data_IF_696686309813
#
_entry.id   IF_696686309813
#
_cell.length_a   1.000
_cell.length_b   1.000
_cell.length_c   1.000
_cell.angle_alpha   90.00
_cell.angle_beta   90.00
_cell.angle_gamma   90.00
#
_symmetry.space_group_name_H-M   'P 1'
#
loop_
_entity.id
_entity.type
_entity.pdbx_description
1 polymer ?
#
# COMPACT_ATOMS: atom_id res chain seq x y z
N UNK A 1 18.88 -28.81 -27.88
CA UNK A 1 17.74 -29.21 -27.10
C UNK A 1 16.88 -28.64 -26.00
N UNK A 2 15.55 -28.58 -26.60
CA UNK A 2 14.68 -27.64 -25.59
C UNK A 2 14.44 -28.10 -23.66
N UNK A 3 14.96 -27.10 -23.09
CA UNK A 3 15.34 -27.95 -21.72
C UNK A 3 13.88 -27.67 -21.15
N UNK A 4 12.80 -26.99 -21.86
CA UNK A 4 11.14 -27.03 -21.13
C UNK A 4 10.29 -27.97 -22.43
N UNK A 5 9.44 -29.13 -22.38
CA UNK A 5 8.71 -29.41 -23.21
C UNK A 5 7.29 -29.18 -23.23
N UNK A 6 6.82 -28.64 -21.67
CA UNK A 6 5.76 -28.02 -21.79
C UNK A 6 5.84 -26.37 -21.43
N UNK A 7 5.03 -26.01 -22.19
CA UNK A 7 4.89 -24.64 -21.83
C UNK A 7 3.72 -23.93 -21.33
N UNK A 8 3.61 -23.89 -19.77
CA UNK A 8 2.52 -23.18 -19.21
C UNK A 8 2.49 -22.47 -19.40
N UNK A 9 0.70 -22.06 -19.83
CA UNK A 9 0.46 -20.85 -19.94
C UNK A 9 -0.12 -20.03 -18.37
N UNK A 10 0.61 -18.41 -18.38
CA UNK A 10 0.32 -17.94 -16.95
C UNK A 10 -1.11 -17.33 -17.07
N UNK A 11 -1.51 -17.47 -15.73
CA UNK A 11 -2.88 -16.98 -15.57
C UNK A 11 -2.57 -15.17 -15.14
N UNK A 12 -3.35 -14.56 -15.43
CA UNK A 12 -3.50 -12.94 -15.24
C UNK A 12 -3.37 -12.55 -13.93
N UNK A 13 -3.95 -13.12 -12.91
CA UNK A 13 -3.89 -12.54 -11.73
C UNK A 13 -3.14 -13.47 -10.78
N UNK A 14 -2.09 -14.79 -11.23
CA UNK A 14 -1.58 -15.78 -10.64
C UNK A 14 -0.08 -15.43 -10.19
N UNK A 15 0.27 -15.74 -8.80
CA UNK A 15 1.51 -15.63 -8.24
C UNK A 15 2.49 -16.02 -9.47
N UNK A 16 3.86 -14.95 -9.26
CA UNK A 16 5.11 -15.46 -9.75
C UNK A 16 5.42 -17.05 -9.22
N UNK A 17 5.51 -17.00 -7.83
CA UNK A 17 5.56 -18.43 -7.31
C UNK A 17 4.88 -19.53 -7.91
N UNK A 18 3.73 -19.73 -8.07
CA UNK A 18 2.74 -20.71 -8.48
C UNK A 18 2.66 -20.84 -10.00
N UNK A 19 3.09 -19.95 -10.75
CA UNK A 19 3.68 -20.06 -12.28
C UNK A 19 4.78 -20.78 -12.72
N UNK A 20 5.57 -20.52 -12.10
CA UNK A 20 6.64 -21.52 -11.78
C UNK A 20 7.04 -22.97 -11.19
N UNK A 21 6.01 -23.07 -10.25
CA UNK A 21 5.69 -24.31 -9.55
C UNK A 21 4.96 -25.14 -10.21
N UNK A 22 3.63 -24.49 -11.48
CA UNK A 22 2.81 -25.16 -12.15
C UNK A 22 3.98 -25.81 -13.65
N UNK A 23 4.72 -24.65 -13.58
CA UNK A 23 5.49 -24.73 -14.74
C UNK A 23 6.70 -26.42 -14.70
N UNK A 24 6.70 -26.33 -13.39
CA UNK A 24 8.05 -27.26 -13.07
C UNK A 24 7.37 -28.61 -13.05
N UNK A 25 6.14 -28.37 -12.27
CA UNK A 25 5.11 -30.02 -12.33
C UNK A 25 4.84 -30.53 -13.76
N UNK A 26 4.47 -29.48 -14.88
CA UNK A 26 4.37 -29.81 -15.68
C UNK A 26 5.43 -30.55 -16.49
N UNK A 27 6.08 -29.73 -16.33
CA UNK A 27 7.89 -30.51 -16.97
C UNK A 27 8.19 -31.65 -16.19
N UNK A 28 7.19 -32.51 -15.88
CA UNK A 28 7.84 -33.58 -14.83
C UNK A 28 8.62 -33.66 -13.68
N UNK A 29 9.22 -32.74 -13.20
CA UNK A 29 10.06 -31.93 -12.21
C UNK A 29 8.95 -32.35 -10.65
N UNK A 30 9.72 -33.39 -10.13
CA UNK A 30 9.10 -34.01 -8.78
C UNK A 30 9.11 -33.03 -7.41
N UNK A 31 10.29 -32.16 -7.81
CA UNK A 31 10.96 -30.72 -6.66
C UNK A 31 11.18 -29.57 -7.72
N UNK A 32 11.08 -29.02 -6.62
CA UNK A 32 10.92 -27.47 -7.23
C UNK A 32 12.81 -26.91 -7.61
N UNK A 33 13.55 -27.69 -6.97
CA UNK A 33 15.19 -27.23 -6.46
C UNK A 33 15.33 -27.77 -7.51
N UNK A 34 14.80 -29.13 -8.17
CA UNK A 34 15.73 -29.85 -9.23
C UNK A 34 15.25 -29.24 -10.69
N UNK A 35 13.91 -28.72 -11.04
CA UNK A 35 13.85 -27.67 -11.79
C UNK A 35 14.38 -26.62 -12.02
N UNK A 36 14.33 -26.03 -11.00
CA UNK A 36 15.22 -24.69 -10.85
C UNK A 36 16.52 -25.02 -10.83
N UNK A 37 17.26 -25.59 -10.44
CA UNK A 37 18.49 -26.14 -11.00
C UNK A 37 19.21 -26.27 -12.06
N UNK A 38 18.39 -26.88 -13.07
CA UNK A 38 18.33 -27.30 -14.27
C UNK A 38 18.07 -25.66 -15.30
N UNK A 39 16.92 -25.36 -14.50
CA UNK A 39 16.95 -23.79 -15.20
C UNK A 39 18.28 -22.45 -15.50
N UNK A 40 18.94 -22.80 -14.12
CA UNK A 40 20.08 -21.85 -14.07
C UNK A 40 21.51 -22.33 -14.84
N UNK A 41 20.77 -23.23 -15.00
CA UNK A 41 22.28 -24.19 -15.88
C UNK A 41 22.11 -23.57 -17.05
N UNK A 42 21.37 -23.91 -17.29
CA UNK A 42 20.74 -23.45 -18.81
C UNK A 42 21.38 -21.99 -19.36
N UNK A 43 20.34 -21.06 -18.35
CA UNK A 43 20.81 -19.70 -18.20
C UNK A 43 22.60 -19.54 -18.28
N UNK A 44 22.91 -20.16 -17.25
CA UNK A 44 24.62 -20.04 -17.29
C UNK A 44 25.29 -20.58 -18.70
N UNK A 45 25.04 -21.25 -18.93
CA UNK A 45 25.76 -21.42 -20.91
C UNK A 45 25.27 -20.44 -21.45
N UNK A 46 23.96 -19.29 -21.44
CA UNK A 46 23.25 -18.21 -22.54
C UNK A 46 23.88 -17.48 -21.72
N UNK A 47 24.37 -16.95 -20.64
CA UNK A 47 24.56 -15.75 -19.99
C UNK A 47 25.38 -15.71 -18.61
N UNK A 48 26.79 -14.94 -18.59
CA UNK A 48 27.99 -15.10 -17.61
C UNK A 48 27.03 -14.09 -16.20
N UNK A 49 27.20 -14.94 -15.23
CA UNK A 49 26.80 -14.41 -14.11
C UNK A 49 25.50 -13.96 -13.78
N UNK A 50 24.05 -14.48 -14.16
CA UNK A 50 22.87 -14.20 -13.94
C UNK A 50 22.65 -15.69 -12.81
N UNK A 51 23.27 -16.15 -12.72
CA UNK A 51 22.94 -17.24 -11.48
C UNK A 51 22.66 -17.21 -10.27
N UNK A 52 23.39 -16.18 -9.74
CA UNK A 52 23.91 -15.59 -8.46
C UNK A 52 22.32 -14.71 -8.35
N UNK A 53 22.13 -14.41 -9.15
CA UNK A 53 20.71 -13.35 -9.23
C UNK A 53 19.36 -14.24 -9.13
N UNK A 54 19.33 -15.59 -8.82
CA UNK A 54 17.86 -16.26 -9.23
C UNK A 54 18.38 -17.39 -7.66
N UNK A 55 17.03 -16.72 -6.71
CA UNK A 55 17.71 -17.98 -5.58
C UNK A 55 17.08 -18.98 -5.67
N UNK A 56 17.61 -19.86 -4.77
CA UNK A 56 17.23 -21.19 -4.59
C UNK A 56 15.80 -21.61 -4.01
N UNK A 57 15.14 -20.65 -2.90
CA UNK A 57 14.24 -20.51 -2.14
C UNK A 57 13.07 -19.94 -3.12
N UNK A 58 11.68 -20.51 -3.26
CA UNK A 58 10.40 -20.21 -3.82
C UNK A 58 9.69 -18.54 -3.03
N UNK A 59 9.76 -18.96 -2.35
CA UNK A 59 9.72 -17.42 -1.07
C UNK A 59 10.35 -16.12 -1.89
N UNK A 60 11.68 -16.59 -1.92
CA UNK A 60 12.72 -15.07 -2.24
C UNK A 60 12.40 -14.78 -3.81
N UNK A 61 11.81 -15.26 -4.34
CA UNK A 61 12.07 -15.48 -6.30
C UNK A 61 11.45 -14.22 -6.86
N UNK A 62 10.58 -13.27 -6.14
CA UNK A 62 9.59 -12.26 -6.15
C UNK A 62 11.30 -11.29 -6.58
N UNK A 63 11.44 -9.96 -7.40
CA UNK A 63 11.95 -8.91 -7.93
C UNK A 63 12.22 -8.22 -6.06
N UNK A 64 11.31 -7.85 -5.59
CA UNK A 64 10.89 -7.46 -4.10
C UNK A 64 12.20 -7.56 -3.19
N UNK A 65 12.56 -8.78 -3.04
CA UNK A 65 13.52 -9.35 -2.44
C UNK A 65 14.83 -9.56 -2.95
N UNK A 66 15.36 -9.10 -4.00
CA UNK A 66 16.47 -8.79 -4.18
C UNK A 66 16.88 -7.50 -3.81
N UNK A 67 18.78 -8.00 -3.12
CA UNK A 67 18.84 -6.33 -2.60
C UNK A 67 19.68 -5.60 -3.47
N UNK A 68 20.85 -6.40 -4.22
CA UNK A 68 21.92 -5.50 -5.21
C UNK A 68 21.65 -6.39 -6.73
N UNK A 69 20.73 -6.89 -7.13
CA UNK A 69 20.53 -8.44 -8.21
C UNK A 69 19.33 -8.12 -8.63
N UNK A 70 18.73 -6.85 -8.68
CA UNK A 70 16.95 -7.05 -9.25
C UNK A 70 17.02 -6.92 -10.65
N UNK A 71 17.74 -6.26 -11.33
CA UNK A 71 18.28 -5.97 -12.70
C UNK A 71 18.70 -7.48 -13.14
N UNK A 72 19.55 -7.98 -12.55
CA UNK A 72 19.86 -9.34 -13.14
C UNK A 72 18.35 -10.41 -12.62
N UNK A 73 17.85 -10.23 -11.63
CA UNK A 73 16.87 -10.99 -11.59
C UNK A 73 15.54 -10.72 -12.85
N UNK A 74 15.76 -9.46 -13.24
CA UNK A 74 14.62 -9.28 -14.20
C UNK A 74 15.21 -9.99 -15.24
N UNK A 75 16.30 -9.42 -15.98
CA UNK A 75 16.80 -10.25 -16.81
C UNK A 75 16.95 -11.91 -16.65
N UNK A 76 17.04 -12.89 -15.73
CA UNK A 76 16.72 -14.14 -15.64
C UNK A 76 15.39 -14.27 -15.88
N UNK A 77 13.83 -13.74 -15.24
CA UNK A 77 12.65 -13.97 -15.76
C UNK A 77 12.50 -13.82 -17.49
N UNK A 78 12.93 -12.71 -17.82
CA UNK A 78 12.89 -12.73 -19.03
C UNK A 78 13.45 -13.46 -19.83
N UNK A 79 14.48 -14.06 -19.57
CA UNK A 79 15.18 -15.67 -20.16
C UNK A 79 14.20 -16.81 -19.62
N UNK A 80 13.77 -17.07 -18.74
CA UNK A 80 13.01 -17.96 -18.13
C UNK A 80 11.44 -17.43 -19.32
N UNK A 81 11.10 -16.41 -19.69
CA UNK A 81 9.78 -16.37 -20.85
C UNK A 81 9.92 -17.08 -21.81
N UNK A 82 11.27 -16.32 -22.56
CA UNK A 82 12.13 -17.23 -23.79
C UNK A 82 12.41 -18.64 -23.79
N UNK A 83 12.21 -19.11 -22.60
CA UNK A 83 12.35 -20.55 -22.71
C UNK A 83 11.02 -21.43 -22.98
N UNK A 84 9.87 -20.58 -22.30
CA UNK A 84 8.76 -20.69 -22.16
C UNK A 84 7.84 -21.06 -23.84
N UNK A 85 8.65 -19.97 -24.96
CA UNK A 85 7.58 -19.35 -26.26
C UNK A 85 6.75 -18.63 -25.22
N UNK A 86 6.53 -17.60 -24.33
CA UNK A 86 6.11 -16.38 -23.91
C UNK A 86 6.92 -15.02 -24.46
N UNK A 87 6.25 -14.25 -24.45
CA UNK A 87 6.57 -13.10 -24.50
C UNK A 87 6.99 -12.77 -23.32
N UNK A 88 8.02 -11.54 -23.10
CA UNK A 88 8.55 -11.50 -21.18
C UNK A 88 7.66 -11.02 -20.53
N UNK A 89 6.75 -10.27 -21.23
CA UNK A 89 5.79 -9.38 -20.46
C UNK A 89 4.52 -10.36 -19.20
N UNK A 90 4.24 -11.27 -19.94
CA UNK A 90 3.52 -12.16 -19.03
C UNK A 90 3.88 -12.53 -17.80
N UNK A 91 5.23 -13.13 -17.98
CA UNK A 91 5.63 -13.16 -16.63
C UNK A 91 6.33 -12.15 -15.66
N UNK A 92 6.96 -11.10 -16.46
CA UNK A 92 6.96 -9.91 -15.65
C UNK A 92 5.76 -9.49 -14.84
N UNK A 93 5.01 -9.28 -15.46
CA UNK A 93 3.48 -8.95 -14.78
C UNK A 93 3.02 -9.82 -13.56
N UNK A 94 3.44 -10.73 -13.77
CA UNK A 94 3.70 -11.76 -12.51
C UNK A 94 4.25 -11.65 -11.27
N UNK A 95 5.51 -10.45 -11.51
CA UNK A 95 6.42 -10.28 -10.61
C UNK A 95 6.28 -9.05 -9.79
N UNK A 96 6.63 -8.94 -8.27
CA UNK A 96 6.16 -8.09 -7.48
C UNK A 96 7.53 -7.11 -7.21
N UNK A 97 7.70 -6.44 -7.95
CA UNK A 97 8.93 -5.26 -7.92
C UNK A 97 9.01 -4.54 -6.31
N UNK A 98 10.43 -3.45 -6.18
CA UNK A 98 10.39 -2.89 -5.06
C UNK A 98 9.44 -1.79 -5.82
N UNK A 99 8.70 -0.93 -4.85
CA UNK A 99 7.74 0.43 -5.79
C UNK A 99 9.03 1.69 -5.61
N UNK A 100 8.93 2.20 -6.28
CA UNK A 100 9.95 3.26 -6.46
C UNK A 100 8.82 4.35 -5.50
N UNK A 101 7.58 4.68 -5.54
CA UNK A 101 6.90 5.19 -4.61
C UNK A 101 6.93 4.97 -2.95
N UNK A 102 7.39 5.66 -2.30
CA UNK A 102 7.04 5.43 -0.68
C UNK A 102 5.79 6.11 -0.43
N UNK A 103 5.20 5.18 0.76
CA UNK A 103 4.12 5.72 1.72
C UNK A 103 4.54 6.58 2.30
N UNK A 104 3.53 7.47 3.05
CA UNK A 104 3.88 7.92 4.20
C UNK A 104 4.63 7.76 5.44
N UNK A 105 5.12 8.49 6.33
CA UNK A 105 6.16 8.07 7.29
C UNK A 105 7.83 7.14 6.52
N UNK A 106 7.65 7.05 5.30
CA UNK A 106 8.80 6.41 4.36
C UNK A 106 8.27 5.10 3.93
N UNK A 107 7.23 4.54 4.40
CA UNK A 107 6.65 2.99 4.50
C UNK A 107 6.98 2.68 2.92
N UNK A 108 7.69 1.65 2.90
CA UNK A 108 8.43 1.17 1.47
C UNK A 108 7.25 0.37 0.72
N UNK A 109 7.06 0.09 -0.95
CA UNK A 109 5.76 -0.28 -1.23
C UNK A 109 6.68 -1.71 -2.34
N UNK A 110 5.57 -2.31 -2.49
CA UNK A 110 5.97 -3.11 -3.74
C UNK A 110 5.15 -2.54 -4.97
N UNK A 111 5.56 -2.91 -6.28
CA UNK A 111 4.77 -2.53 -7.25
C UNK A 111 4.40 -3.88 -7.98
N UNK A 112 3.31 -4.39 -8.50
CA UNK A 112 2.75 -5.33 -9.35
C UNK A 112 1.52 -4.70 -9.88
N UNK A 113 1.96 -5.45 -11.50
CA UNK A 113 0.52 -4.46 -12.54
C UNK A 113 0.41 -3.27 -12.72
N UNK A 114 0.75 -2.30 -12.59
CA UNK A 114 0.57 -1.10 -12.44
C UNK A 114 -0.15 -0.73 -11.13
N UNK A 115 0.06 -1.54 -9.66
CA UNK A 115 -0.87 -1.31 -8.93
C UNK A 115 0.65 -0.62 -7.42
N UNK A 116 0.58 -0.04 -6.73
CA UNK A 116 1.60 0.92 -5.87
C UNK A 116 0.74 -0.26 -4.47
N UNK A 117 1.89 -1.03 -3.67
CA UNK A 117 1.17 -1.62 -2.65
C UNK A 117 2.05 -1.21 -1.22
N UNK A 118 1.99 -1.24 -0.35
CA UNK A 118 2.67 -0.96 0.68
C UNK A 118 3.14 -2.21 1.28
N UNK A 119 4.67 -2.69 1.74
CA UNK A 119 5.00 -3.58 1.66
C UNK A 119 4.66 -4.42 2.93
N UNK A 120 3.95 -3.33 4.31
CA UNK A 120 3.64 -4.23 5.17
C UNK A 120 2.42 -5.12 4.88
N UNK A 121 2.42 -5.09 3.85
CA UNK A 121 0.73 -5.84 3.64
C UNK A 121 1.28 -7.15 3.17
N UNK A 122 2.42 -7.75 2.44
CA UNK A 122 3.14 -8.55 2.40
C UNK A 122 2.73 -9.83 3.48
N UNK A 123 2.17 -10.71 3.16
CA UNK A 123 2.55 -11.59 4.16
C UNK A 123 3.76 -12.04 4.31
N UNK A 124 4.39 -12.73 5.46
CA UNK A 124 5.68 -13.05 5.69
C UNK A 124 5.45 -14.88 6.05
N UNK A 125 4.23 -15.09 6.48
CA UNK A 125 3.85 -16.66 7.41
C UNK A 125 2.52 -16.68 6.93
N UNK A 126 2.20 -18.45 5.83
CA UNK A 126 1.08 -18.68 5.89
C UNK A 126 0.54 -17.42 4.35
N UNK A 127 0.60 -18.86 3.29
CA UNK A 127 0.08 -17.94 1.95
C UNK A 127 -1.74 -18.76 2.10
N UNK A 128 -3.03 -18.31 2.54
CA UNK A 128 -3.93 -18.79 2.38
C UNK A 128 -4.36 -19.40 1.18
N UNK A 129 -5.64 -19.81 0.99
CA UNK A 129 -5.92 -20.13 -0.19
C UNK A 129 -7.88 -19.80 -0.63
N UNK A 130 -8.69 -20.09 -1.19
CA UNK A 130 -9.69 -19.97 -1.68
C UNK A 130 -9.87 -21.47 -1.94
N UNK A 131 -10.99 -22.33 -1.23
CA UNK A 131 -10.97 -23.85 -1.88
C UNK A 131 -11.75 -23.75 -2.89
N UNK A 132 -12.92 -23.08 -3.49
CA UNK A 132 -13.64 -22.71 -4.64
C UNK A 132 -12.67 -22.41 -5.80
N UNK A 133 -11.65 -21.62 -5.60
CA UNK A 133 -10.79 -21.15 -6.46
C UNK A 133 -9.74 -22.03 -7.00
N UNK A 134 -9.01 -23.36 -6.23
CA UNK A 134 -8.14 -24.32 -6.15
C UNK A 134 -9.23 -25.28 -6.85
N UNK A 135 -10.33 -25.36 -6.67
CA UNK A 135 -11.10 -26.84 -7.07
C UNK A 135 -11.39 -25.90 -8.97
N UNK A 136 -11.70 -24.91 -9.06
CA UNK A 136 -11.43 -24.30 -10.85
C UNK A 136 -10.65 -24.22 -11.74
N UNK A 137 -9.59 -24.04 -10.91
CA UNK A 137 -7.91 -24.23 -11.45
C UNK A 137 -6.95 -24.06 -10.22
N UNK A 138 -6.06 -24.94 -10.47
CA UNK A 138 -4.65 -25.25 -9.42
C UNK A 138 -4.10 -24.14 -9.29
N UNK A 139 -3.98 -23.09 -9.47
CA UNK A 139 -2.89 -22.09 -9.02
C UNK A 139 -3.20 -20.95 -7.88
N UNK A 140 -1.83 -20.61 -7.17
CA UNK A 140 -2.14 -19.63 -6.33
C UNK A 140 -2.43 -18.25 -6.78
N UNK A 141 -3.68 -17.07 -6.26
CA UNK A 141 -3.67 -15.78 -7.11
C UNK A 141 -2.68 -14.96 -6.15
N UNK A 142 -2.07 -13.92 -6.83
CA UNK A 142 -1.32 -13.08 -6.64
C UNK A 142 -1.93 -12.25 -5.30
N UNK A 143 -2.82 -12.26 -4.98
CA UNK A 143 -4.29 -11.13 -3.96
C UNK A 143 -3.68 -11.85 -2.60
N UNK A 144 -3.72 -13.31 -2.19
CA UNK A 144 -3.70 -13.94 -1.52
C UNK A 144 -1.94 -13.77 -0.89
N UNK A 145 -1.34 -13.18 -1.41
CA UNK A 145 -0.14 -12.59 -1.06
C UNK A 145 -0.30 -11.25 -0.21
N UNK A 146 -1.23 -10.83 -0.23
CA UNK A 146 -1.21 -9.82 0.78
C UNK A 146 -2.95 -9.80 2.37
N UNK A 147 -2.18 -9.28 3.33
CA UNK A 147 -2.69 -9.85 4.22
C UNK A 147 -4.08 -9.36 4.38
N UNK A 148 -4.15 -7.79 3.82
CA UNK A 148 -6.02 -7.60 3.95
C UNK A 148 -7.03 -8.02 3.39
N UNK A 149 -6.18 -9.60 2.40
CA UNK A 149 -7.10 -10.01 1.84
C UNK A 149 -7.92 -11.50 2.57
N UNK A 150 -8.64 -11.26 3.20
CA UNK A 150 -9.35 -12.24 4.38
C UNK A 150 -10.39 -13.16 3.68
N UNK A 151 -11.16 -12.92 2.61
CA UNK A 151 -12.13 -13.15 1.73
C UNK A 151 -11.70 -13.55 0.18
N UNK A 152 -12.02 -14.08 -0.47
CA UNK A 152 -11.75 -14.21 -1.67
C UNK A 152 -12.66 -13.48 -2.40
N UNK A 153 -12.45 -12.53 -3.52
CA UNK A 153 -13.19 -11.67 -3.95
C UNK A 153 -13.78 -12.17 -5.41
N UNK A 154 -13.77 -13.55 -5.70
CA UNK A 154 -14.27 -13.83 -6.96
C UNK A 154 -15.40 -15.10 -6.31
N UNK A 155 -15.01 -16.23 -4.59
CA UNK A 155 -15.93 -16.79 -4.50
C UNK A 155 -17.03 -15.98 -3.29
N UNK A 156 -16.42 -15.09 -2.36
CA UNK A 156 -17.25 -14.18 -1.54
C UNK A 156 -16.98 -15.37 -0.36
N UNK A 157 -16.04 -16.29 -0.03
CA UNK A 157 -15.84 -17.39 0.78
C UNK A 157 -14.31 -16.82 1.46
N UNK A 158 -14.21 -17.16 3.30
CA UNK A 158 -13.17 -16.99 3.82
C UNK A 158 -11.89 -17.66 3.04
N UNK A 159 -10.54 -16.99 3.07
CA UNK A 159 -9.57 -17.53 2.81
C UNK A 159 -8.82 -18.55 3.81
N UNK A 160 -8.83 -20.03 3.68
CA UNK A 160 -8.59 -20.92 4.56
C UNK A 160 -6.80 -21.03 4.50
N UNK A 161 -6.37 -20.87 5.89
CA UNK A 161 -4.75 -20.30 6.78
C UNK A 161 -4.86 -22.12 6.55
N UNK A 162 -5.44 -23.07 7.00
CA UNK A 162 -5.12 -24.35 7.48
C UNK A 162 -6.13 -25.36 6.98
N UNK A 163 -5.31 -26.55 6.74
CA UNK A 163 -5.93 -27.42 6.56
C UNK A 163 -6.67 -28.11 7.82
N UNK A 164 -7.89 -28.81 7.58
CA UNK A 164 -8.65 -29.57 8.68
C UNK A 164 -7.44 -30.52 9.22
N UNK A 165 -6.48 -31.05 9.33
CA UNK A 165 -5.16 -31.86 9.67
C UNK A 165 -4.52 -30.63 10.60
N UNK A 166 -4.99 -29.42 10.86
CA UNK A 166 -4.18 -28.29 11.41
C UNK A 166 -3.22 -27.73 10.66
N UNK A 167 -2.38 -28.09 9.94
CA UNK A 167 -0.92 -28.02 9.45
C UNK A 167 -1.53 -26.72 8.84
N UNK A 168 -0.64 -25.44 8.54
CA UNK A 168 -0.63 -24.66 7.99
C UNK A 168 -0.63 -24.61 6.62
N UNK A 169 -1.33 -23.82 5.58
CA UNK A 169 -1.31 -23.56 5.01
C UNK A 169 -0.25 -22.80 3.76
N UNK A 170 0.99 -23.42 3.36
CA UNK A 170 1.87 -22.18 2.93
C UNK A 170 2.75 -23.37 1.54
N UNK A 171 2.57 -22.67 0.40
CA UNK A 171 2.77 -23.31 -1.06
C UNK A 171 3.97 -22.88 -1.16
N UNK A 172 4.58 -21.72 -0.70
CA UNK A 172 5.92 -21.50 -0.96
C UNK A 172 7.09 -22.51 0.16
N UNK A 173 6.65 -23.05 0.89
CA UNK A 173 7.51 -24.09 2.01
C UNK A 173 7.23 -25.46 1.22
N UNK A 174 6.09 -25.98 1.00
CA UNK A 174 5.42 -27.08 0.77
C UNK A 174 5.74 -27.98 -0.76
N UNK A 175 5.58 -26.02 -1.27
CA UNK A 175 5.68 -26.94 -3.19
C UNK A 175 4.23 -27.74 -3.65
N UNK A 176 3.48 -27.57 -2.40
CA UNK A 176 2.30 -28.14 -3.11
C UNK A 176 1.10 -27.27 -3.13
N UNK A 177 0.49 -27.04 -4.23
CA UNK A 177 -0.70 -25.72 -4.21
C UNK A 177 -2.04 -26.62 -4.27
N UNK A 178 -2.07 -28.09 -4.41
CA UNK A 178 -3.76 -28.36 -3.95
C UNK A 178 -3.77 -29.26 -3.14
N UNK A 179 -2.34 -30.21 -2.24
CA UNK A 179 -2.50 -31.01 -1.43
C UNK A 179 -2.28 -30.50 -0.07
N UNK A 180 -2.49 -30.80 0.76
CA UNK A 180 -1.71 -30.35 2.47
C UNK A 180 -0.46 -31.64 2.64
N UNK A 181 0.46 -30.62 3.03
CA UNK A 181 1.65 -31.26 3.19
C UNK A 181 2.16 -32.33 3.71
N UNK A 182 0.97 -32.25 4.72
CA UNK A 182 1.01 -33.64 6.06
C UNK A 182 0.49 -34.44 6.11
N UNK A 183 -1.24 -34.70 5.36
CA UNK A 183 -1.73 -35.17 5.50
C UNK A 183 -2.25 -35.76 3.84
N UNK A 184 -1.78 -35.20 3.03
CA UNK A 184 -1.95 -35.33 1.41
C UNK A 184 -3.69 -35.30 0.98
N UNK A 185 -4.29 -34.60 2.09
CA UNK A 185 -6.00 -33.99 1.57
C UNK A 185 -5.76 -33.21 0.60
N UNK A 186 -7.29 -33.12 -0.11
CA UNK A 186 -6.99 -32.28 -1.37
C UNK A 186 -7.81 -30.73 -0.58
N UNK A 187 -7.00 -29.96 -1.02
CA UNK A 187 -7.18 -28.48 -0.41
C UNK A 187 -8.55 -27.91 -1.12
N UNK A 188 -8.78 -28.41 -2.07
CA UNK A 188 -10.38 -28.02 -3.05
C UNK A 188 -11.64 -28.52 -2.18
N UNK A 189 -11.15 -29.62 -1.61
CA UNK A 189 -12.30 -30.46 -0.44
C UNK A 189 -12.56 -29.56 0.96
N UNK A 190 -11.68 -28.77 1.06
CA UNK A 190 -12.21 -27.48 2.51
C UNK A 190 -13.33 -27.20 2.25
N UNK A 191 -14.36 -27.29 3.39
CA UNK A 191 -15.11 -26.35 3.19
C UNK A 191 -14.82 -24.64 3.01
N UNK A 192 -15.77 -24.29 2.21
CA UNK A 192 -15.99 -22.75 2.23
C UNK A 192 -16.81 -22.33 2.79
N UNK A 193 -16.54 -21.35 3.83
CA UNK A 193 -17.12 -20.05 4.70
C UNK A 193 -16.90 -19.58 3.74
N UNK A 194 -18.95 -18.93 4.00
CA UNK A 194 -19.12 -17.42 3.34
C UNK A 194 -18.59 -16.31 4.16
N UNK A 195 -18.08 -15.55 4.22
CA UNK A 195 -17.45 -14.05 4.21
C UNK A 195 -19.00 -13.11 4.52
N UNK A 196 -18.43 -12.13 5.67
CA UNK A 196 -19.47 -11.39 5.97
C UNK A 196 -19.11 -10.10 4.75
N UNK A 197 -20.21 -9.59 4.90
CA UNK A 197 -20.36 -8.60 3.36
C UNK A 197 -19.25 -7.33 3.69
N UNK A 198 -18.92 -6.25 5.27
CA UNK A 198 -17.29 -6.23 5.03
C UNK A 198 -16.27 -6.66 4.36
N UNK A 199 -15.84 -8.21 4.54
CA UNK A 199 -14.66 -8.66 4.26
C UNK A 199 -14.68 -8.92 2.40
N UNK A 200 -15.98 -8.85 2.44
CA UNK A 200 -16.25 -9.46 0.49
C UNK A 200 -16.04 -8.18 -0.06
N UNK A 201 -16.63 -6.94 0.58
CA UNK A 201 -16.85 -5.37 -0.24
C UNK A 201 -15.48 -4.77 0.03
N UNK A 202 -14.23 -5.28 0.78
CA UNK A 202 -13.11 -4.59 1.01
C UNK A 202 -12.27 -5.28 0.12
N UNK A 203 -12.38 -6.76 0.35
CA UNK A 203 -11.94 -7.32 -0.70
C UNK A 203 -11.96 -7.04 -2.36
N UNK A 204 -13.27 -7.00 -2.79
CA UNK A 204 -13.66 -6.31 -3.91
C UNK A 204 -12.88 -4.96 -4.22
N UNK A 205 -13.22 -3.97 -3.23
CA UNK A 205 -12.65 -2.75 -3.19
C UNK A 205 -11.03 -2.42 -3.56
N UNK A 206 -10.10 -3.81 -2.89
CA UNK A 206 -8.91 -3.60 -2.80
C UNK A 206 -7.99 -4.35 -4.11
N UNK A 207 -9.38 -5.23 -5.04
CA UNK A 207 -8.98 -5.70 -6.10
C UNK A 207 -9.63 -4.82 -7.55
N UNK A 208 -9.59 -3.32 -6.92
CA UNK A 208 -10.03 -2.53 -7.76
C UNK A 208 -11.63 -2.62 -8.31
N UNK A 209 -12.44 -2.99 -7.84
CA UNK A 209 -13.77 -3.16 -8.11
C UNK A 209 -14.68 -2.13 -7.60
N UNK A 210 -15.63 -1.27 -8.08
CA UNK A 210 -16.21 -0.32 -7.45
C UNK A 210 -17.06 -1.03 -6.63
N UNK A 211 -17.65 -0.54 -5.10
CA UNK A 211 -18.44 -1.19 -4.53
C UNK A 211 -19.43 0.03 -3.34
N UNK A 212 -20.33 -0.09 -3.96
CA UNK A 212 -21.80 0.66 -3.64
C UNK A 212 -21.44 1.39 -2.07
N UNK A 213 -21.21 3.07 -1.83
CA UNK A 213 -20.86 3.12 -0.57
C UNK A 213 -19.93 3.17 -0.24
N UNK A 214 -18.56 2.49 -0.59
CA UNK A 214 -16.97 2.95 -0.75
C UNK A 214 -16.66 3.99 -1.47
N UNK A 215 -15.70 4.74 -0.86
CA UNK A 215 -14.92 5.51 -1.67
C UNK A 215 -14.59 5.09 -3.57
N UNK A 216 -14.30 5.65 -4.43
CA UNK A 216 -14.06 5.59 -5.44
C UNK A 216 -12.34 5.78 -5.77
N UNK A 217 -12.15 4.99 -5.70
CA UNK A 217 -10.07 5.69 -5.52
C UNK A 217 -9.76 4.54 -6.75
N UNK A 218 -8.49 4.62 -6.97
CA UNK A 218 -7.63 3.97 -7.73
C UNK A 218 -6.87 2.43 -6.61
N UNK A 219 -7.02 1.84 -7.42
CA UNK A 219 -6.66 0.49 -6.09
C UNK A 219 -5.53 1.06 -5.78
N UNK A 220 -4.24 1.81 -6.33
CA UNK A 220 -2.73 2.01 -4.93
C UNK A 220 -3.24 2.68 -4.44
N UNK A 221 -4.39 3.79 -4.24
CA UNK A 221 -4.53 4.52 -3.16
C UNK A 221 -5.84 3.95 -2.20
N UNK A 222 -6.39 3.04 -2.74
CA UNK A 222 -7.28 1.87 -1.88
C UNK A 222 -5.95 1.53 -0.77
N UNK A 223 -5.45 1.02 -0.72
CA UNK A 223 -4.13 0.56 -0.33
C UNK A 223 -3.31 1.57 0.43
N UNK A 224 -3.27 2.72 0.27
CA UNK A 224 -2.52 3.35 0.75
C UNK A 224 -3.59 4.10 2.28
N UNK A 225 -4.95 4.22 1.77
CA UNK A 225 -6.30 4.00 2.34
C UNK A 225 -6.03 3.83 3.88
N UNK A 226 -6.07 2.11 3.24
CA UNK A 226 -5.56 0.92 3.97
C UNK A 226 -4.42 1.23 5.48
N UNK A 227 -3.33 1.53 4.79
CA UNK A 227 -2.34 1.63 5.58
C UNK A 227 -2.25 3.10 6.80
N UNK A 228 -2.74 4.36 6.02
CA UNK A 228 -3.41 5.12 6.62
C UNK A 228 -4.30 4.98 7.94
N UNK A 229 -5.43 4.38 8.15
CA UNK A 229 -6.16 3.79 8.66
C UNK A 229 -6.02 2.80 9.72
N UNK A 230 -4.93 1.94 9.72
CA UNK A 230 -4.06 1.01 10.13
C UNK A 230 -3.04 2.34 11.39
N UNK A 231 -2.39 2.88 11.04
CA UNK A 231 -1.48 3.93 11.57
C UNK A 231 -2.33 4.90 12.22
N UNK A 232 -3.51 5.53 11.95
CA UNK A 232 -4.09 6.50 12.47
C UNK A 232 -5.12 5.98 13.57
N UNK A 233 -6.08 5.19 13.47
CA UNK A 233 -6.92 4.06 14.20
C UNK A 233 -6.47 3.11 14.82
N UNK A 234 -5.91 2.35 14.82
CA UNK A 234 -5.09 1.11 14.99
C UNK A 234 -3.77 0.53 15.95
N UNK A 235 -3.01 1.78 15.98
CA UNK A 235 -1.85 1.91 16.44
C UNK A 235 -0.49 1.26 15.66
N UNK A 236 -1.05 0.98 14.58
CA UNK A 236 -0.08 0.05 13.27
C UNK A 236 -0.50 -1.37 13.66
N UNK A 237 -1.72 -1.90 14.34
CA UNK A 237 -2.62 -3.54 14.42
C UNK A 237 -3.00 -4.05 13.32
N UNK A 238 -3.17 -5.16 12.94
CA UNK A 238 -4.09 -5.55 12.03
C UNK A 238 -5.38 -5.26 11.78
N UNK A 239 -5.40 -5.01 10.58
CA UNK A 239 -6.71 -3.75 10.30
C UNK A 239 -8.53 -5.03 10.59
N UNK A 240 -8.85 -4.99 11.32
CA UNK A 240 -10.47 -5.33 11.21
C UNK A 240 -10.76 -4.68 9.63
N UNK A 241 -11.53 -5.93 8.88
CA UNK A 241 -12.21 -5.60 7.75
C UNK A 241 -13.63 -4.75 8.46
N UNK A 242 -14.71 -5.13 9.12
CA UNK A 242 -15.75 -4.57 9.73
C UNK A 242 -15.66 -3.16 10.49
N UNK A 243 -14.66 -3.04 11.31
CA UNK A 243 -14.07 -1.41 11.58
C UNK A 243 -13.88 -0.48 10.27
N UNK A 244 -12.50 -1.14 9.81
CA UNK A 244 -12.08 0.01 8.33
C UNK A 244 -13.64 0.15 7.59
N UNK A 245 -14.20 -1.02 6.97
CA UNK A 245 -15.86 -1.12 6.17
C UNK A 245 -17.16 -0.06 6.73
N UNK A 246 -16.76 0.30 7.88
CA UNK A 246 -17.87 1.06 8.55
C UNK A 246 -17.39 2.02 8.63
N UNK A 247 -15.91 2.64 8.09
CA UNK A 247 -15.51 4.08 8.91
C UNK A 247 -15.31 4.51 7.08
N UNK A 248 -15.39 4.10 6.55
CA UNK A 248 -15.51 4.04 4.76
C UNK A 248 -16.81 4.15 3.97
N UNK A 249 -17.53 3.16 4.39
CA UNK A 249 -18.97 3.60 4.58
C UNK A 249 -19.42 5.03 4.44
N UNK A 250 -19.55 5.41 5.70
CA UNK A 250 -19.46 6.78 6.63
C UNK A 250 -18.53 7.96 5.51
N UNK A 251 -17.81 7.43 4.70
CA UNK A 251 -16.79 8.64 4.29
C UNK A 251 -17.67 9.78 3.40
N UNK A 252 -17.36 11.13 3.80
CA UNK A 252 -16.30 11.73 4.44
C UNK A 252 -16.40 11.68 5.86
N UNK A 253 -17.65 11.58 6.24
CA UNK A 253 -18.34 12.35 7.57
C UNK A 253 -17.71 11.38 8.58
N UNK A 254 -17.28 10.29 8.50
CA UNK A 254 -16.24 9.36 9.59
C UNK A 254 -15.10 9.85 9.80
N UNK A 255 -14.55 10.89 8.77
CA UNK A 255 -13.22 11.43 9.09
C UNK A 255 -13.34 12.89 9.40
N UNK A 256 -14.59 13.87 9.10
CA UNK A 256 -15.03 15.19 9.99
C UNK A 256 -15.20 14.98 11.63
N UNK A 257 -16.24 13.51 11.93
CA UNK A 257 -16.82 13.28 13.11
C UNK A 257 -15.08 13.19 13.75
N UNK A 258 -14.11 12.60 13.27
CA UNK A 258 -13.29 12.07 14.28
C UNK A 258 -12.48 13.73 13.89
N UNK A 259 -12.26 14.25 13.36
CA UNK A 259 -11.60 15.73 13.54
C UNK A 259 -12.01 16.63 14.36
N UNK A 260 -13.32 16.95 14.40
CA UNK A 260 -14.59 17.62 15.17
C UNK A 260 -13.95 16.94 16.83
N UNK A 261 -14.39 15.60 16.45
CA UNK A 261 -14.04 15.03 18.52
C UNK A 261 -12.41 15.77 18.96
N UNK A 262 -11.28 15.14 17.69
CA UNK A 262 -10.39 15.82 18.40
C UNK A 262 -10.33 17.20 19.05
N UNK A 263 -10.74 18.25 17.85
CA UNK A 263 -10.84 20.09 18.28
C UNK A 263 -10.93 19.99 19.48
N UNK A 264 -12.80 19.42 19.74
CA UNK A 264 -13.41 19.75 21.15
C UNK A 264 -13.20 18.90 22.01
N UNK A 265 -12.34 18.00 21.86
CA UNK A 265 -11.59 17.13 23.11
C UNK A 265 -9.74 18.57 23.52
N UNK A 266 -9.59 19.16 22.53
CA UNK A 266 -8.41 20.08 22.79
C UNK A 266 -8.77 21.15 23.14
N UNK A 267 -10.23 21.66 23.07
CA UNK A 267 -10.40 22.66 23.72
C UNK A 267 -10.83 23.23 24.69
N UNK A 268 -11.48 21.79 25.52
CA UNK A 268 -12.12 21.30 26.76
C UNK A 268 -10.95 21.09 27.81
N UNK A 269 -9.83 20.33 27.28
CA UNK A 269 -8.68 19.27 28.04
C UNK A 269 -7.61 19.86 27.79
N UNK A 270 -6.97 21.24 27.15
CA UNK A 270 -5.64 21.53 26.89
C UNK A 270 -5.18 22.30 27.67
N UNK A 271 -3.87 22.12 28.37
CA UNK A 271 -2.94 22.76 29.99
C UNK A 271 -2.70 24.62 28.91
N UNK A 272 -2.36 24.52 28.08
CA UNK A 272 -1.85 25.45 27.35
C UNK A 272 -3.14 26.34 26.54
N UNK A 273 -3.24 27.47 26.91
CA UNK A 273 -3.79 28.29 25.38
C UNK A 273 -3.97 27.84 24.69
N UNK A 274 -4.72 27.78 23.77
CA UNK A 274 -5.13 27.51 22.37
C UNK A 274 -4.27 27.88 21.55
N UNK A 275 -4.18 29.16 21.64
CA UNK A 275 -2.92 30.02 20.91
C UNK A 275 -1.66 29.20 20.80
N UNK A 276 -1.04 28.87 21.61
CA UNK A 276 0.35 28.15 22.33
C UNK A 276 0.29 26.28 21.18
N UNK A 277 -1.19 26.09 21.25
CA UNK A 277 -0.90 24.56 20.93
C UNK A 277 -0.65 24.46 19.63
N UNK A 278 0.45 23.08 19.18
CA UNK A 278 0.64 22.99 17.78
C UNK A 278 -0.72 22.20 17.39
N UNK A 279 -0.40 22.22 15.97
CA UNK A 279 -1.24 21.21 15.03
C UNK A 279 -0.83 19.86 15.78
N UNK A 280 0.37 19.21 16.22
CA UNK A 280 0.46 17.70 16.70
C UNK A 280 -0.56 18.07 17.65
N UNK A 281 -0.31 18.78 18.72
CA UNK A 281 -1.10 18.55 20.26
C UNK A 281 -2.41 18.19 19.85
N UNK A 282 -3.16 18.84 18.93
CA UNK A 282 -4.66 18.51 18.31
C UNK A 282 -5.21 17.48 17.95
N UNK A 283 -4.18 16.94 17.15
CA UNK A 283 -4.22 16.25 15.51
C UNK A 283 -3.59 15.59 15.47
N UNK A 284 -1.95 15.15 16.22
CA UNK A 284 -1.08 13.71 16.04
C UNK A 284 -0.57 14.62 14.62
N UNK A 285 -0.07 12.81 14.20
CA UNK A 285 0.45 13.13 13.32
C UNK A 285 -0.38 12.82 11.90
N UNK A 286 -1.24 13.69 12.06
CA UNK A 286 -2.24 13.06 10.73
C UNK A 286 -1.96 13.43 9.45
N UNK A 287 -1.84 15.35 9.27
CA UNK A 287 -0.78 15.48 8.30
C UNK A 287 0.49 14.92 7.16
N UNK A 288 1.14 14.08 8.39
CA UNK A 288 2.06 13.45 7.97
C UNK A 288 1.88 12.11 7.84
N UNK A 289 0.68 11.17 7.98
CA UNK A 289 0.27 10.13 7.98
C UNK A 289 -0.97 10.16 6.85
N UNK A 290 -1.18 11.25 6.18
CA UNK A 290 -2.13 11.80 5.11
C UNK A 290 -0.98 11.84 3.88
N UNK A 291 -0.19 12.48 4.08
CA UNK A 291 0.65 13.35 2.94
C UNK A 291 1.14 12.15 1.61
N UNK A 292 1.33 11.07 2.01
CA UNK A 292 1.43 10.51 0.63
C UNK A 292 0.96 9.12 0.89
N UNK A 293 -0.14 8.66 -0.05
CA UNK A 293 -1.16 7.74 0.23
C UNK A 293 -1.49 7.30 -1.89
N UNK A 294 -0.61 6.65 -2.88
CA UNK A 294 0.68 6.75 -2.94
C UNK A 294 1.60 8.44 -2.83
N UNK A 295 0.31 9.24 -3.76
CA UNK A 295 0.43 10.36 -4.32
C UNK A 295 -0.06 11.08 -2.82
N UNK A 296 0.67 12.68 -3.24
CA UNK A 296 0.59 14.03 -2.70
C UNK A 296 -0.73 15.02 -3.27
N UNK A 297 -0.88 14.52 -4.26
CA UNK A 297 -2.16 14.94 -5.18
C UNK A 297 -3.35 15.26 -4.20
N UNK A 298 -3.70 16.27 -4.26
CA UNK A 298 -5.43 16.27 -3.41
C UNK A 298 -6.58 15.73 -4.62
N UNK A 299 -6.04 15.93 -5.74
CA UNK A 299 -6.95 15.19 -6.82
C UNK A 299 -7.51 13.78 -6.49
N UNK A 300 -6.42 12.96 -6.00
CA UNK A 300 -6.22 11.21 -5.89
C UNK A 300 -6.10 11.24 -4.46
N UNK A 301 -5.74 11.46 -3.98
CA UNK A 301 -6.02 11.40 -2.41
C UNK A 301 -6.51 11.92 -1.50
N UNK A 302 -7.60 11.32 -1.31
CA UNK A 302 -9.59 11.89 -0.79
C UNK A 302 -8.91 12.33 0.54
N UNK A 303 -7.94 11.56 1.50
CA UNK A 303 -7.64 11.56 2.50
C UNK A 303 -7.00 12.85 2.87
N UNK A 304 -5.85 13.05 2.30
CA UNK A 304 -5.47 14.52 2.32
C UNK A 304 -6.21 16.08 1.85
N UNK A 305 -6.98 15.66 0.96
CA UNK A 305 -7.79 16.42 0.19
C UNK A 305 -8.69 16.61 1.46
N UNK A 306 -9.36 15.61 2.22
CA UNK A 306 -10.46 15.73 2.63
C UNK A 306 -9.69 16.67 4.71
N UNK A 307 -8.96 16.47 4.68
CA UNK A 307 -8.16 16.97 5.76
C UNK A 307 -7.82 18.40 5.21
N UNK A 308 -7.30 18.73 4.21
CA UNK A 308 -7.16 20.31 4.03
C UNK A 308 -8.24 21.04 3.82
N UNK A 309 -9.86 20.08 3.15
CA UNK A 309 -10.62 21.16 2.80
C UNK A 309 -11.48 21.13 4.55
N UNK A 310 -11.09 20.54 5.18
CA UNK A 310 -12.04 20.40 6.53
C UNK A 310 -11.13 21.83 7.35
N UNK A 311 -9.70 22.02 6.79
CA UNK A 311 -8.70 23.14 7.55
C UNK A 311 -9.48 24.41 7.34
N UNK A 312 -9.36 24.57 5.87
CA UNK A 312 -9.80 25.46 4.72
C UNK A 312 -11.29 25.77 5.31
N UNK A 313 -12.15 25.12 5.72
CA UNK A 313 -13.65 25.70 5.90
C UNK A 313 -13.58 26.25 7.78
N UNK A 314 -12.67 25.60 8.38
CA UNK A 314 -12.68 25.89 9.61
C UNK A 314 -11.96 26.95 10.12
N UNK A 315 -10.17 27.40 9.38
CA UNK A 315 -9.11 28.05 9.80
C UNK A 315 -9.36 29.36 9.81
N UNK A 316 -10.38 30.31 9.02
CA UNK A 316 -10.94 31.66 9.87
C UNK A 316 -11.86 31.53 10.02
N UNK A 317 -12.90 30.73 10.69
CA UNK A 317 -13.86 30.73 11.44
C UNK A 317 -13.64 31.81 12.92
N UNK A 318 -14.25 32.91 13.31
CA UNK A 318 -14.26 33.62 14.14
C UNK A 318 -13.78 33.10 15.31
N UNK A 319 -14.82 32.11 15.73
CA UNK A 319 -14.97 31.47 17.25
C UNK A 319 -13.86 30.28 16.83
N UNK A 320 -13.08 29.71 15.80
CA UNK A 320 -12.40 28.92 15.59
C UNK A 320 -10.53 29.10 15.63
N UNK A 321 -10.13 28.66 16.67
CA UNK A 321 -8.67 29.36 16.74
C UNK A 321 -7.37 28.30 16.21
N UNK A 322 -8.11 27.59 15.16
CA UNK A 322 -7.61 26.86 14.22
C UNK A 322 -6.04 27.91 13.75
N UNK A 323 -6.46 29.34 13.16
CA UNK A 323 -5.78 29.77 12.68
C UNK A 323 -4.11 29.69 13.63
N UNK A 324 -4.29 30.13 14.52
CA UNK A 324 -3.19 30.10 15.45
C UNK A 324 -2.19 28.48 15.77
N UNK A 325 -2.94 27.83 15.31
CA UNK A 325 -2.09 26.52 15.64
C UNK A 325 -0.74 26.45 14.73
N UNK A 326 0.07 26.16 15.81
CA UNK A 326 1.72 26.33 15.50
C UNK A 326 1.74 24.98 14.28
N UNK A 327 2.69 25.18 13.43
CA UNK A 327 3.17 24.10 12.51
C UNK A 327 4.59 24.10 12.53
N UNK A 328 4.67 23.19 12.33
CA UNK A 328 6.33 22.72 12.00
C UNK A 328 6.92 23.19 10.16
N UNK A 329 7.75 23.36 9.92
CA UNK A 329 8.17 23.04 8.48
C UNK A 329 7.69 21.92 7.44
N UNK A 330 7.69 20.69 8.26
CA UNK A 330 6.80 19.33 7.34
C UNK A 330 5.55 19.69 7.33
N UNK A 331 5.21 19.73 8.00
CA UNK A 331 3.21 20.35 8.36
C UNK A 331 3.17 21.15 7.34
N UNK A 332 3.77 22.25 7.03
CA UNK A 332 3.53 23.44 5.95
C UNK A 332 3.53 22.88 5.31
N UNK A 333 4.83 22.28 4.37
CA UNK A 333 5.62 21.82 2.92
C UNK A 333 4.22 21.16 2.55
N UNK A 334 3.53 19.93 3.66
CA UNK A 334 2.49 19.09 3.21
C UNK A 334 1.07 20.09 2.83
N UNK A 335 0.92 21.01 3.57
CA UNK A 335 -0.15 21.76 3.12
C UNK A 335 0.18 22.55 1.65
N UNK A 336 1.34 22.89 1.63
CA UNK A 336 1.71 24.03 0.36
C UNK A 336 2.20 23.23 -0.78
N UNK A 337 2.51 21.87 -0.49
CA UNK A 337 2.47 20.91 -1.33
C UNK A 337 3.93 21.07 -1.87
N UNK A 338 4.67 20.92 -1.29
CA UNK A 338 6.74 21.80 -1.59
C UNK A 338 7.27 21.30 -0.39
N UNK A 339 8.58 21.76 -1.19
CA UNK A 339 9.75 20.80 0.24
C UNK A 339 10.53 21.94 1.47
N UNK A 340 10.55 20.97 2.55
CA UNK A 340 10.99 21.80 3.87
C UNK A 340 12.09 22.97 2.99
N UNK A 341 12.93 22.65 2.50
CA UNK A 341 13.84 23.37 1.58
C UNK A 341 13.34 24.95 1.25
N UNK A 342 12.22 24.52 0.56
CA UNK A 342 11.02 26.04 0.22
C UNK A 342 10.79 26.54 1.51
N UNK A 343 10.49 25.78 2.33
CA UNK A 343 9.73 26.45 3.61
C UNK A 343 10.86 27.70 4.09
N UNK A 344 12.50 27.16 3.92
CA UNK A 344 12.78 28.13 4.83
C UNK A 344 12.96 29.20 3.35
N UNK A 345 13.12 28.88 2.49
CA UNK A 345 13.25 30.12 1.61
C UNK A 345 12.42 31.42 1.38
N UNK A 346 10.89 30.58 1.95
CA UNK A 346 10.02 31.80 2.33
C UNK A 346 9.75 32.17 3.38
N UNK A 347 10.44 31.40 4.12
CA UNK A 347 10.78 32.73 5.62
C UNK A 347 11.67 33.70 5.30
N UNK A 348 12.56 33.01 5.07
CA UNK A 348 13.92 33.91 4.53
C UNK A 348 13.28 35.41 3.82
N UNK A 349 12.38 34.96 2.79
CA UNK A 349 11.97 35.76 1.73
C UNK A 349 10.91 36.83 2.71
N UNK A 350 10.51 36.42 4.34
CA UNK A 350 9.78 36.88 4.81
C UNK A 350 8.21 36.88 4.19
N UNK A 351 7.99 35.98 2.98
CA UNK A 351 6.69 35.17 2.97
C UNK A 351 6.00 34.68 3.57
N UNK A 352 6.54 33.78 4.59
CA UNK A 352 6.51 33.37 5.91
C UNK A 352 6.88 34.25 6.90
N UNK A 353 5.55 34.21 7.87
CA UNK A 353 6.47 34.84 8.90
C UNK A 353 6.44 33.95 10.24
N UNK A 354 7.63 34.16 11.20
CA UNK A 354 7.79 33.16 12.35
C UNK A 354 7.23 33.68 13.86
N UNK A 355 6.37 32.94 14.64
CA UNK A 355 5.59 33.78 16.04
C UNK A 355 6.93 33.93 16.86
N UNK A 356 7.85 33.20 16.62
CA UNK A 356 8.65 33.42 17.96
C UNK A 356 10.11 34.12 16.66
N UNK A 357 10.92 35.15 17.45
CA UNK A 357 11.88 35.48 17.15
C UNK A 357 13.17 34.94 16.82
N UNK A 358 13.49 34.52 15.87
CA UNK A 358 14.72 33.78 15.43
C UNK A 358 16.00 34.56 15.84
N UNK A 359 16.88 34.17 16.32
CA UNK A 359 18.40 34.81 16.12
C UNK A 359 18.87 35.39 14.62
N UNK A 360 19.50 36.42 14.49
CA UNK A 360 20.03 36.38 13.10
C UNK A 360 21.11 35.58 12.30
N UNK A 361 20.65 35.13 11.21
CA UNK A 361 21.71 34.25 10.74
C UNK A 361 21.29 32.50 11.08
N UNK A 362 20.26 32.28 12.07
CA UNK A 362 19.79 30.48 12.54
C UNK A 362 18.78 30.41 11.18
N UNK A 363 19.39 28.98 10.56
CA UNK A 363 18.65 28.22 9.78
C UNK A 363 17.50 27.75 10.61
N UNK A 364 16.44 27.77 9.87
CA UNK A 364 14.67 27.40 10.41
C UNK A 364 15.32 25.23 9.83
N UNK A 365 15.21 25.37 11.37
CA UNK A 365 14.79 23.70 12.26
C UNK A 365 13.60 23.35 11.11
N UNK A 366 13.41 21.97 10.43
CA UNK A 366 12.47 21.20 9.95
C UNK A 366 11.00 20.61 11.15
N UNK A 367 11.54 21.04 11.95
CA UNK A 367 10.90 20.63 13.43
C UNK A 367 10.44 21.45 14.15
N UNK A 368 10.41 22.88 14.51
CA UNK A 368 10.24 23.65 15.13
C UNK A 368 9.03 24.20 15.00
N UNK A 369 8.13 24.55 16.00
CA UNK A 369 6.57 24.77 16.12
C UNK A 369 6.82 26.10 15.71
N UNK A 370 7.00 27.31 14.93
CA UNK A 370 6.86 28.66 14.63
C UNK A 370 6.38 29.28 13.48
N UNK A 371 5.90 28.40 12.90
CA UNK A 371 4.93 28.79 11.40
C UNK A 371 2.95 28.69 12.27
N UNK A 372 2.46 29.87 11.10
CA UNK A 372 0.94 29.59 12.26
C UNK A 372 -0.11 29.17 10.90
N UNK A 373 -0.71 27.98 11.41
CA UNK A 373 -1.35 27.45 10.08
C UNK A 373 -2.52 28.47 9.35
N UNK A 374 -2.55 29.33 9.89
CA UNK A 374 -3.47 31.02 9.31
C UNK A 374 -2.51 31.05 8.01
N UNK A 375 -1.37 31.65 8.71
CA UNK A 375 -0.24 32.37 7.44
C UNK A 375 -0.25 31.24 6.61
N UNK A 376 0.47 29.96 6.49
CA UNK A 376 0.42 28.82 5.76
C UNK A 376 -0.59 28.91 4.76
N UNK A 377 -1.93 28.91 5.48
CA UNK A 377 -3.03 28.27 4.03
C UNK A 377 -3.75 29.84 3.51
N UNK A 378 -3.27 31.25 4.02
CA UNK A 378 -3.63 32.22 3.27
C UNK A 378 -2.74 32.30 2.21
N UNK A 379 -0.81 31.35 2.42
CA UNK A 379 -0.18 31.23 1.17
C UNK A 379 -0.60 30.71 0.68
N UNK A 380 -1.27 29.47 0.70
CA UNK A 380 -1.33 28.51 0.00
C UNK A 380 -2.76 28.99 -1.41
N UNK A 381 -3.98 29.71 -0.43
CA UNK A 381 -4.19 30.10 -1.30
C UNK A 381 -4.41 31.23 -2.20
N UNK A 382 -3.19 32.23 -1.84
CA UNK A 382 -2.33 33.24 -2.80
C UNK A 382 -1.94 32.36 -3.94
N UNK A 383 -0.88 31.55 -3.47
CA UNK A 383 0.38 31.13 -4.57
C UNK A 383 0.59 29.87 -4.72
N UNK A 384 0.25 28.93 -4.15
CA UNK A 384 0.87 27.46 -4.08
C UNK A 384 -0.84 26.35 -4.91
N UNK A 385 -1.26 26.65 -5.07
CA UNK A 385 -2.65 26.38 -5.89
C UNK A 385 -1.85 25.65 -7.26
N UNK A 386 -2.56 24.89 -7.12
CA UNK A 386 -1.57 23.78 -8.54
C UNK A 386 -2.83 22.96 -9.43
N UNK A 387 -2.71 22.38 -10.40
CA UNK A 387 -4.05 22.18 -11.52
C UNK A 387 -4.36 20.80 -10.88
N UNK A 388 -3.94 20.14 -10.14
CA UNK A 388 -4.30 19.35 -9.21
C UNK A 388 -4.09 19.36 -7.44
N UNK A 389 -3.81 20.03 -7.37
CA UNK A 389 -3.92 20.52 -5.92
C UNK A 389 -4.16 21.83 -6.00
N UNK A 390 -5.63 22.42 -5.81
CA UNK A 390 -6.50 23.62 -6.06
C UNK A 390 -7.78 23.46 -5.09
N UNK A 391 -8.23 24.80 -4.09
CA UNK A 391 -9.61 24.89 -3.78
C UNK A 391 -10.54 24.62 -4.57
N UNK A 392 -10.29 24.27 -5.62
CA UNK A 392 -12.03 24.17 -6.72
C UNK A 392 -11.74 22.52 -7.26
N UNK A 393 -10.69 21.78 -5.91
CA UNK A 393 -10.74 20.02 -6.06
C UNK A 393 -11.71 19.68 -5.16
N UNK A 394 -12.33 20.47 -3.92
CA UNK A 394 -13.09 20.40 -2.90
C UNK A 394 -14.32 20.57 -3.56
N UNK A 395 -14.67 21.45 -4.75
CA UNK A 395 -16.32 21.25 -5.05
C UNK A 395 -16.63 20.71 -6.12
N UNK A 396 -17.78 20.12 -5.71
CA UNK A 396 -18.33 19.38 -6.50
C UNK A 396 -18.67 20.29 -8.06
N UNK A 397 -18.52 19.41 -9.25
CA UNK A 397 -18.73 20.22 -10.50
C UNK A 397 -20.22 20.08 -10.78
N UNK A 398 -20.52 19.70 -9.94
CA UNK A 398 -22.18 19.91 -10.27
C UNK A 398 -23.15 19.96 -8.90
#
# INVERSE_FOLDING_TARGET
>A
MSMLLIRTKPFLDESLESYLLRLSIHNGYNKFQSFWAGVRSHLNESTRGIDSALPSELSKINICHANVSSAKRLDALRLVSQLTNHEPLPLLSLALFRGGQLFSRKRTSVFNNGVTIPFRFLRTKGIPICPACIKENVYIRQHWHFSLFEACPEHSVLLRNHCDCGEEINYLSSHEIAQCAKCGSNLADLEATVSSAPQREIAHWLSGRLVEGLPAVIQSHSWGICLWWQETFNDGKDIDSEQLHLFLAQWPDSLRSYLNCKLAHSKEYALKPFNQLSFKDVFGLLLIQASRLPSTNLSENIVLKEIVRYLEEHVFEPECLLSDLKLNSIEAAIILGTSVEQIAVLVDQGELQTKSRMKANSVLNANWRVLSLGDVFCLWLAKFQTDNSHSNVFISRW
#
